data_IF_528143055247
#
_entry.id   IF_528143055247
#
_cell.length_a   1.000
_cell.length_b   1.000
_cell.length_c   1.000
_cell.angle_alpha   90.00
_cell.angle_beta   90.00
_cell.angle_gamma   90.00
#
_symmetry.space_group_name_H-M   'P 1'
#
loop_
_entity.id
_entity.type
_entity.pdbx_description
1 polymer ?
#
# COMPACT_ATOMS: atom_id res chain seq x y z
N UNK A 1 19.00 38.64 -6.96
CA UNK A 1 20.04 38.10 -6.39
C UNK A 1 20.18 36.48 -7.20
N UNK A 2 20.42 36.15 -8.67
CA UNK A 2 20.26 34.96 -8.96
C UNK A 2 21.40 34.96 -9.34
N UNK A 3 22.72 35.35 -9.63
CA UNK A 3 23.82 35.11 -10.07
C UNK A 3 25.10 34.16 -9.63
N UNK A 4 24.66 33.91 -7.73
CA UNK A 4 25.16 32.81 -7.27
C UNK A 4 24.87 31.50 -7.15
N UNK A 5 23.45 31.23 -7.83
CA UNK A 5 23.00 30.14 -8.41
C UNK A 5 23.16 29.13 -9.32
N UNK A 6 23.26 29.89 -10.23
CA UNK A 6 23.94 29.41 -11.86
C UNK A 6 25.45 29.10 -11.52
N UNK A 7 26.44 29.61 -10.52
CA UNK A 7 27.74 29.25 -10.96
C UNK A 7 28.20 28.07 -9.75
N UNK A 8 26.92 27.37 -9.03
CA UNK A 8 27.19 26.48 -7.96
C UNK A 8 26.46 24.86 -8.37
N UNK A 9 25.71 25.13 -9.55
CA UNK A 9 24.69 24.38 -10.17
C UNK A 9 25.90 22.98 -11.05
N UNK A 10 26.39 22.13 -10.43
CA UNK A 10 26.87 21.16 -11.33
C UNK A 10 26.27 20.60 -12.40
N UNK A 11 26.37 21.03 -13.61
CA UNK A 11 25.62 20.14 -14.74
C UNK A 11 26.23 18.65 -14.49
N UNK A 12 27.15 18.11 -14.19
CA UNK A 12 27.01 16.60 -14.12
C UNK A 12 26.07 15.95 -12.93
N UNK A 13 25.98 16.84 -11.72
CA UNK A 13 24.91 16.28 -11.22
C UNK A 13 23.39 16.34 -11.19
N UNK A 14 23.31 17.41 -12.35
CA UNK A 14 21.88 16.98 -13.03
C UNK A 14 21.88 15.98 -14.08
N UNK A 15 23.00 15.54 -14.63
CA UNK A 15 23.07 14.55 -15.63
C UNK A 15 23.06 13.16 -15.04
N UNK A 16 23.78 12.82 -13.67
CA UNK A 16 23.59 12.06 -13.35
C UNK A 16 22.52 11.44 -12.35
N UNK A 17 21.51 12.60 -12.02
CA UNK A 17 20.19 12.93 -11.58
C UNK A 17 18.91 12.22 -12.59
N UNK A 18 19.57 12.74 -14.32
CA UNK A 18 18.62 11.86 -15.41
C UNK A 18 19.00 10.85 -15.30
N UNK A 19 20.26 10.26 -15.46
CA UNK A 19 20.64 9.10 -15.39
C UNK A 19 20.02 7.92 -14.29
N UNK A 20 19.83 8.46 -13.55
CA UNK A 20 19.59 7.56 -12.15
C UNK A 20 17.96 7.71 -12.20
N UNK A 21 17.38 8.97 -12.17
CA UNK A 21 15.53 8.85 -11.94
C UNK A 21 14.99 7.40 -13.19
N UNK A 22 15.83 7.49 -14.09
CA UNK A 22 15.27 6.92 -15.42
C UNK A 22 15.26 5.75 -14.83
N UNK A 23 16.82 4.58 -14.67
CA UNK A 23 16.60 3.55 -13.54
C UNK A 23 16.43 3.09 -12.44
N UNK A 24 15.52 4.23 -11.80
CA UNK A 24 15.21 4.23 -10.35
C UNK A 24 13.93 3.14 -10.21
N UNK A 25 14.28 2.19 -9.31
CA UNK A 25 13.10 1.31 -9.23
C UNK A 25 12.39 1.06 -7.83
N UNK A 26 10.90 1.30 -7.72
CA UNK A 26 10.83 1.09 -5.94
C UNK A 26 10.98 -0.43 -5.73
N UNK A 27 10.91 -1.96 -6.20
CA UNK A 27 11.47 -3.08 -6.37
C UNK A 27 10.33 -3.66 -5.53
N UNK A 28 10.86 -4.17 -4.58
CA UNK A 28 10.13 -4.68 -2.66
C UNK A 28 10.46 -3.53 -1.48
N UNK A 29 10.83 -2.52 -2.32
CA UNK A 29 10.75 -1.73 -1.52
C UNK A 29 9.72 -0.66 -0.91
N UNK A 30 9.23 -0.07 0.40
CA UNK A 30 8.26 0.58 1.16
C UNK A 30 8.49 1.38 0.00
N UNK A 31 7.19 2.12 -0.97
CA UNK A 31 6.62 3.23 -1.14
C UNK A 31 7.43 4.67 -0.61
N UNK A 32 7.45 5.06 0.27
CA UNK A 32 7.91 5.62 1.46
C UNK A 32 9.51 5.90 1.07
N UNK A 33 10.06 5.16 1.09
CA UNK A 33 11.92 5.34 0.81
C UNK A 33 11.62 5.42 -0.73
N UNK A 34 10.95 4.34 -1.49
CA UNK A 34 11.33 4.65 -3.42
C UNK A 34 11.11 6.27 -3.09
N UNK A 35 10.24 7.04 -3.04
CA UNK A 35 9.72 8.66 -3.10
C UNK A 35 10.68 9.41 -2.48
N UNK A 36 11.24 8.81 -1.42
CA UNK A 36 12.33 9.73 -0.95
C UNK A 36 13.48 9.86 -1.77
N UNK A 37 13.77 8.77 -2.29
CA UNK A 37 14.37 8.92 -3.56
C UNK A 37 14.70 9.53 -4.52
N UNK A 38 13.27 9.27 -4.78
CA UNK A 38 12.55 9.93 -5.85
C UNK A 38 12.74 11.55 -5.94
N UNK A 39 12.46 12.24 -4.59
CA UNK A 39 12.44 13.45 -4.57
C UNK A 39 13.84 14.19 -4.63
N UNK A 40 14.61 13.37 -3.87
CA UNK A 40 16.30 13.74 -3.79
C UNK A 40 16.69 13.55 -4.92
N UNK A 41 16.22 12.80 -6.12
CA UNK A 41 16.76 13.01 -7.77
C UNK A 41 15.92 14.21 -8.44
N UNK A 42 14.54 14.19 -8.08
CA UNK A 42 13.67 15.78 -8.24
C UNK A 42 14.24 16.46 -8.34
N UNK A 43 14.89 16.75 -6.76
CA UNK A 43 15.96 18.21 -6.42
C UNK A 43 16.76 19.03 -7.44
N UNK A 44 17.34 17.90 -8.15
CA UNK A 44 18.39 18.35 -9.13
C UNK A 44 17.95 18.27 -11.10
N UNK A 45 16.34 18.06 -10.93
CA UNK A 45 16.17 17.99 -12.05
C UNK A 45 15.17 19.20 -12.14
N UNK A 46 15.19 20.33 -11.77
CA UNK A 46 14.55 21.65 -11.68
C UNK A 46 13.38 21.97 -13.45
N UNK A 47 14.53 21.99 -14.74
CA UNK A 47 13.98 21.33 -15.79
C UNK A 47 13.25 21.10 -16.24
N UNK A 48 13.27 19.63 -15.93
CA UNK A 48 12.18 18.43 -16.50
C UNK A 48 10.77 19.06 -16.11
N UNK A 49 9.50 18.44 -17.08
CA UNK A 49 8.14 19.35 -16.66
C UNK A 49 7.86 18.05 -15.92
N UNK A 50 6.36 18.46 -15.20
CA UNK A 50 5.97 17.51 -14.51
C UNK A 50 5.37 15.89 -15.06
N UNK A 51 4.82 15.96 -15.99
CA UNK A 51 4.05 15.03 -16.70
C UNK A 51 5.64 13.99 -16.75
N UNK A 52 6.58 14.53 -17.04
CA UNK A 52 7.85 13.30 -17.12
C UNK A 52 8.24 12.85 -16.09
N UNK A 53 8.12 13.65 -14.99
CA UNK A 53 8.60 13.16 -13.47
C UNK A 53 7.29 11.62 -12.98
N UNK A 54 6.04 12.25 -13.83
CA UNK A 54 4.65 11.85 -13.49
C UNK A 54 5.23 10.27 -14.06
N UNK A 55 5.47 9.95 -15.43
CA UNK A 55 5.70 8.95 -16.32
C UNK A 55 6.82 8.75 -15.43
N UNK A 56 8.29 9.22 -15.68
CA UNK A 56 9.26 7.94 -14.47
C UNK A 56 8.81 7.67 -13.31
N UNK A 57 7.79 7.97 -12.32
CA UNK A 57 7.55 7.75 -11.53
C UNK A 57 6.53 6.13 -11.21
N UNK A 58 5.80 6.51 -12.25
CA UNK A 58 4.86 5.23 -12.43
C UNK A 58 5.48 3.99 -12.89
N UNK A 59 6.39 4.98 -14.14
CA UNK A 59 7.44 3.78 -14.55
C UNK A 59 8.02 2.59 -13.51
N UNK A 60 8.51 3.50 -12.52
CA UNK A 60 9.65 2.77 -11.64
C UNK A 60 8.52 2.36 -10.58
N UNK A 61 7.32 2.06 -10.12
CA UNK A 61 7.05 1.42 -9.26
C UNK A 61 6.58 -0.11 -9.37
N UNK A 62 6.50 -0.77 -7.96
CA UNK A 62 6.06 -1.98 -7.93
C UNK A 62 4.72 -2.38 -9.13
N UNK A 63 4.85 -3.18 -9.97
CA UNK A 63 3.60 -3.79 -11.30
C UNK A 63 2.18 -4.00 -10.05
N UNK A 64 2.30 -4.64 -8.94
CA UNK A 64 0.95 -4.85 -8.23
C UNK A 64 0.94 -3.20 -7.77
N UNK A 65 1.37 -2.51 -7.08
CA UNK A 65 0.99 -1.09 -6.79
C UNK A 65 0.74 -0.51 -7.60
N UNK A 66 1.04 -0.49 -8.88
CA UNK A 66 1.01 0.30 -10.02
C UNK A 66 -0.50 -0.27 -10.66
N UNK A 67 -0.80 -1.70 -10.50
CA UNK A 67 -2.23 -2.11 -11.06
C UNK A 67 -3.03 -1.33 -9.76
N UNK A 68 -3.27 -1.37 -8.82
CA UNK A 68 -3.81 -1.12 -7.80
C UNK A 68 -4.42 0.53 -7.90
N UNK A 69 -3.30 1.08 -8.31
CA UNK A 69 -2.99 2.67 -8.39
C UNK A 69 -4.25 2.74 -9.91
N UNK A 70 -4.22 2.16 -10.90
CA UNK A 70 -4.96 2.68 -12.24
C UNK A 70 -6.60 2.86 -12.02
N UNK A 71 -7.45 2.00 -10.93
CA UNK A 71 -9.01 2.19 -10.79
C UNK A 71 -9.01 3.83 -10.63
N UNK A 72 -7.67 4.18 -9.67
CA UNK A 72 -8.38 5.67 -9.30
C UNK A 72 -8.14 6.85 -10.30
N UNK A 73 -7.90 6.82 -11.47
CA UNK A 73 -7.43 7.37 -12.68
C UNK A 73 -5.87 7.62 -12.88
N UNK A 74 -6.29 8.70 -14.43
CA UNK A 74 -4.56 9.00 -14.19
C UNK A 74 -4.21 10.70 -13.66
N UNK A 75 -3.36 10.19 -12.45
CA UNK A 75 -3.06 11.28 -11.81
C UNK A 75 -2.08 12.23 -12.57
N UNK A 76 -2.45 13.43 -13.11
CA UNK A 76 -1.00 14.33 -13.49
C UNK A 76 -0.07 15.02 -12.94
N UNK A 77 -0.62 14.71 -11.23
CA UNK A 77 0.07 15.61 -10.07
C UNK A 77 1.43 14.73 -9.44
N UNK A 78 2.41 14.32 -9.45
CA UNK A 78 3.24 14.11 -8.76
C UNK A 78 3.07 13.99 -7.00
N UNK A 79 2.34 14.87 -6.34
CA UNK A 79 1.67 14.94 -4.96
C UNK A 79 0.81 13.79 -4.81
N UNK A 80 -0.25 14.11 -6.08
CA UNK A 80 -1.38 13.58 -5.61
C UNK A 80 -1.12 11.96 -5.91
N UNK A 81 -0.08 11.38 -6.51
CA UNK A 81 0.43 10.46 -7.30
C UNK A 81 1.07 9.39 -5.93
N UNK A 82 2.18 10.27 -5.17
CA UNK A 82 2.86 9.75 -3.85
C UNK A 82 1.73 9.69 -3.04
N UNK A 83 0.72 10.22 -2.49
CA UNK A 83 -0.48 9.83 -1.43
C UNK A 83 -0.92 8.81 -1.86
N UNK A 84 -1.46 8.79 -3.18
CA UNK A 84 -2.21 7.66 -3.72
C UNK A 84 -1.35 6.39 -3.34
N UNK A 85 0.22 6.34 -3.70
CA UNK A 85 0.73 4.74 -3.59
C UNK A 85 1.13 4.67 -2.25
N UNK A 86 0.68 5.36 -1.39
CA UNK A 86 1.06 5.25 0.29
C UNK A 86 -0.17 4.74 0.21
N UNK A 87 -1.52 5.58 0.17
CA UNK A 87 -2.58 4.71 0.99
C UNK A 87 -2.74 3.31 0.41
N UNK A 88 -2.52 3.07 -1.21
CA UNK A 88 -2.41 1.45 -1.73
C UNK A 88 -1.70 0.97 -0.89
N UNK A 89 -0.51 1.13 -0.90
CA UNK A 89 0.71 0.07 0.18
C UNK A 89 -0.15 -0.17 1.48
N UNK A 90 -0.25 0.78 2.44
CA UNK A 90 -0.89 0.58 3.49
C UNK A 90 -2.60 -0.07 3.34
N UNK A 91 -3.76 0.28 2.57
CA UNK A 91 -4.75 -0.62 2.43
C UNK A 91 -4.07 -1.99 1.71
N UNK A 92 -3.45 -1.94 1.00
CA UNK A 92 -3.00 -3.85 0.75
C UNK A 92 -1.89 -4.36 1.75
N UNK A 93 -1.42 -3.70 2.81
CA UNK A 93 -0.61 -4.56 3.98
C UNK A 93 -2.17 -4.99 4.65
N UNK A 94 -3.01 -3.83 5.25
CA UNK A 94 -4.33 -4.17 6.11
C UNK A 94 -5.10 -5.52 5.30
N UNK A 95 -5.45 -5.39 4.28
CA UNK A 95 -5.80 -6.50 3.78
C UNK A 95 -4.83 -7.96 3.96
N UNK A 96 -4.23 -7.77 3.43
CA UNK A 96 -3.09 -9.31 3.54
C UNK A 96 -3.11 -9.56 4.97
N UNK A 97 -3.50 -9.11 6.26
CA UNK A 97 -3.51 -9.24 7.69
C UNK A 97 -4.55 -9.45 7.84
N UNK A 98 -5.65 -9.14 7.60
CA UNK A 98 -7.05 -9.11 7.49
C UNK A 98 -7.57 -10.77 6.69
N UNK A 99 -7.25 -11.04 5.62
CA UNK A 99 -7.23 -12.15 5.18
C UNK A 99 -6.22 -13.48 6.46
N UNK A 100 -5.21 -13.18 6.75
CA UNK A 100 -4.40 -13.96 7.25
C UNK A 100 -5.00 -13.82 8.56
N UNK A 101 -5.94 -13.62 9.24
CA UNK A 101 -6.62 -13.62 10.34
C UNK A 101 -8.16 -14.70 9.91
N UNK A 102 -8.42 -14.28 8.75
CA UNK A 102 -9.61 -15.27 8.19
C UNK A 102 -9.39 -17.00 8.07
N UNK A 103 -8.13 -16.84 7.24
CA UNK A 103 -7.86 -18.33 6.75
C UNK A 103 -6.87 -18.58 8.06
N UNK A 104 -6.98 -18.65 9.55
CA UNK A 104 -6.71 -19.56 10.60
C UNK A 104 -7.76 -20.39 10.63
N UNK A 105 -7.90 -21.42 10.68
CA UNK A 105 -8.30 -22.62 10.54
C UNK A 105 -8.61 -22.06 12.26
N UNK A 106 -9.78 -22.26 11.96
CA UNK A 106 -10.73 -22.12 13.49
C UNK A 106 -9.90 -23.72 14.32
N UNK A 107 -9.50 -23.55 15.13
CA UNK A 107 -8.91 -24.68 16.03
C UNK A 107 -9.84 -24.92 17.02
N UNK A 108 -11.01 -25.49 17.03
CA UNK A 108 -11.71 -25.95 18.06
C UNK A 108 -10.91 -26.16 18.93
N UNK A 109 -11.33 -25.68 20.30
CA UNK A 109 -10.31 -26.29 21.43
C UNK A 109 -11.05 -27.91 21.49
N UNK A 110 -9.21 -28.71 21.85
CA UNK A 110 -9.28 -29.67 21.90
C UNK A 110 -9.76 -30.03 23.31
N UNK A 111 -11.38 -30.28 23.59
CA UNK A 111 -12.13 -30.23 24.86
C UNK A 111 -13.30 -30.90 24.80
N UNK A 112 -13.77 -30.63 23.79
CA UNK A 112 -15.18 -31.32 23.62
C UNK A 112 -15.30 -32.79 23.70
N UNK A 113 -15.59 -33.51 24.89
CA UNK A 113 -15.78 -35.06 25.35
C UNK A 113 -17.28 -35.31 24.34
N UNK A 114 -16.77 -36.05 23.33
CA UNK A 114 -18.07 -36.42 22.48
C UNK A 114 -19.31 -36.79 23.56
N UNK A 115 -20.56 -36.48 23.59
CA UNK A 115 -20.99 -36.71 24.36
C UNK A 115 -21.91 -38.23 23.78
N UNK A 116 -21.48 -39.32 24.10
CA UNK A 116 -22.53 -40.22 24.24
C UNK A 116 -23.78 -40.92 24.98
N UNK A 117 -24.66 -40.56 24.13
CA UNK A 117 -26.05 -40.90 24.47
C UNK A 117 -26.96 -39.93 24.34
N UNK A 118 -28.03 -39.95 24.76
CA UNK A 118 -29.36 -41.32 24.39
C UNK A 118 -30.53 -40.74 24.64
N UNK A 119 -31.41 -40.51 24.38
CA UNK A 119 -33.02 -40.17 24.09
C UNK A 119 -33.76 -39.73 25.29
N UNK A 120 -34.81 -38.60 25.25
CA UNK A 120 -35.78 -38.63 25.37
C UNK A 120 -36.42 -37.10 26.00
N UNK A 121 -37.26 -36.66 25.32
CA UNK A 121 -38.64 -35.90 26.20
C UNK A 121 -38.57 -34.41 25.76
N UNK A 122 -39.51 -33.79 25.27
CA UNK A 122 -39.71 -32.72 25.58
C UNK A 122 -39.02 -31.05 25.67
N UNK A 123 -39.35 -30.30 24.66
CA UNK A 123 -39.59 -29.06 24.60
C UNK A 123 -40.39 -28.47 25.87
N UNK A 124 -40.79 -27.39 26.23
CA UNK A 124 -40.42 -26.17 26.17
C UNK A 124 -39.59 -25.21 26.40
N UNK A 125 -40.02 -23.87 25.43
CA UNK A 125 -39.47 -22.04 25.22
C UNK A 125 -38.85 -21.62 26.20
N UNK A 126 -37.71 -21.34 26.78
CA UNK A 126 -37.56 -20.01 27.19
C UNK A 126 -36.28 -19.83 26.35
N UNK A 127 -36.40 -18.14 26.01
CA UNK A 127 -35.44 -17.93 25.20
C UNK A 127 -33.91 -17.83 24.97
N UNK A 128 -32.92 -18.34 24.46
CA UNK A 128 -31.77 -17.78 23.85
C UNK A 128 -31.31 -17.89 22.44
N UNK A 129 -31.44 -16.51 21.78
CA UNK A 129 -30.75 -16.16 20.28
C UNK A 129 -29.76 -16.85 20.44
N UNK A 130 -29.17 -17.71 19.50
CA UNK A 130 -28.07 -17.89 18.64
C UNK A 130 -26.78 -16.95 18.97
N UNK A 131 -25.80 -17.12 19.69
CA UNK A 131 -24.93 -16.28 19.68
C UNK A 131 -23.95 -15.68 18.38
N UNK A 132 -23.81 -15.25 17.08
CA UNK A 132 -23.73 -14.76 16.12
C UNK A 132 -23.83 -13.39 15.89
N UNK A 133 -24.63 -12.56 16.84
CA UNK A 133 -25.17 -11.44 16.21
C UNK A 133 -24.65 -10.79 17.50
N UNK A 134 -22.71 -10.43 16.76
CA UNK A 134 -23.08 -8.81 16.77
C UNK A 134 -21.33 -8.99 16.29
N UNK A 135 -21.41 -8.21 15.01
CA UNK A 135 -20.43 -7.18 14.17
C UNK A 135 -20.25 -5.91 15.07
N UNK A 136 -19.21 -6.00 15.34
CA UNK A 136 -18.22 -4.86 16.19
C UNK A 136 -16.57 -4.76 15.84
N UNK A 137 -16.51 -4.38 14.84
CA UNK A 137 -15.19 -3.49 14.46
C UNK A 137 -15.64 -2.38 14.20
N UNK A 138 -15.30 -2.05 15.06
CA UNK A 138 -14.58 -0.73 16.06
C UNK A 138 -12.76 -0.53 15.31
#
# INVERSE_FOLDING_TARGET
MQALQDRFEDPTAAQHAKARICSLRQGKRPVAEYIQDFCSLVAHLRDWPEHMLVYQFQEGLNKELYHNCLPWGVHRNLRALYQLATNVELNLMVYQECAAHENRPHRMPKGCPASRGGKDGALPATGEKPCWTLGACF
#
